data_IF_306534361473
#
_entry.id   IF_306534361473
#
_cell.length_a   1.000
_cell.length_b   1.000
_cell.length_c   1.000
_cell.angle_alpha   90.00
_cell.angle_beta   90.00
_cell.angle_gamma   90.00
#
_symmetry.space_group_name_H-M   'P 1'
#
loop_
_entity.id
_entity.type
_entity.pdbx_description
1 polymer ?
#
# COMPACT_ATOMS: atom_id res chain seq x y z
N UNK A 1 8.96 -3.30 -34.87
CA UNK A 1 8.10 -1.46 -33.73
C UNK A 1 8.63 -1.87 -32.39
N UNK A 2 8.60 -0.74 -31.75
CA UNK A 2 8.90 -0.58 -30.78
C UNK A 2 8.34 -0.57 -29.36
N UNK A 3 8.40 -1.40 -28.43
CA UNK A 3 7.25 -1.42 -26.83
C UNK A 3 6.67 -0.24 -26.67
N UNK A 4 5.58 -0.19 -26.90
CA UNK A 4 4.80 0.39 -25.85
C UNK A 4 4.99 0.05 -24.40
N UNK A 5 5.82 0.98 -23.72
CA UNK A 5 6.40 1.09 -21.96
C UNK A 5 4.99 1.31 -21.13
N UNK A 6 4.44 2.27 -21.78
CA UNK A 6 3.29 2.90 -20.43
C UNK A 6 2.21 1.26 -20.85
N UNK A 7 2.03 1.00 -21.67
CA UNK A 7 0.77 0.12 -21.79
C UNK A 7 1.53 -1.33 -21.05
N UNK A 8 2.41 -1.89 -21.35
CA UNK A 8 2.97 -2.68 -20.58
C UNK A 8 3.19 -2.74 -18.87
N UNK A 9 3.76 -1.39 -19.11
CA UNK A 9 3.78 -1.23 -17.25
C UNK A 9 2.33 -1.27 -16.53
N UNK A 10 1.30 -0.53 -17.25
CA UNK A 10 -0.26 -0.03 -17.03
C UNK A 10 -0.49 -1.86 -16.89
N UNK A 11 -0.72 -2.46 -18.18
CA UNK A 11 -1.30 -3.70 -18.32
C UNK A 11 -0.94 -4.82 -17.31
N UNK A 12 0.15 -4.81 -16.67
CA UNK A 12 0.41 -5.90 -15.46
C UNK A 12 -0.28 -5.02 -14.21
N UNK A 13 -0.10 -4.02 -13.91
CA UNK A 13 -0.88 -3.65 -12.72
C UNK A 13 -2.46 -3.28 -12.44
N UNK A 14 -3.09 -3.23 -14.34
CA UNK A 14 -4.22 -3.34 -14.16
C UNK A 14 -5.02 -4.94 -14.56
N UNK A 15 -4.04 -6.06 -15.17
CA UNK A 15 -4.56 -7.33 -15.20
C UNK A 15 -4.44 -7.56 -13.53
N UNK A 16 -3.19 -7.50 -12.74
CA UNK A 16 -3.54 -7.80 -11.54
C UNK A 16 -4.49 -7.13 -10.51
N UNK A 17 -5.06 -6.29 -10.47
CA UNK A 17 -6.14 -5.16 -9.68
C UNK A 17 -7.03 -5.88 -10.18
N UNK A 18 -7.60 -5.78 -11.45
CA UNK A 18 -8.73 -6.57 -11.65
C UNK A 18 -9.01 -7.96 -12.04
N UNK A 19 -8.11 -8.62 -11.62
CA UNK A 19 -7.94 -10.41 -12.14
C UNK A 19 -7.99 -10.71 -10.49
N UNK A 20 -7.06 -10.51 -9.92
CA UNK A 20 -6.05 -10.62 -8.68
C UNK A 20 -6.52 -9.96 -7.52
N UNK A 21 -6.12 -8.51 -7.75
CA UNK A 21 -6.56 -8.14 -6.03
C UNK A 21 -7.68 -7.44 -5.15
N UNK A 22 -8.80 -6.96 -6.19
CA UNK A 22 -9.92 -6.33 -6.16
C UNK A 22 -11.14 -7.12 -5.75
N UNK A 23 -10.76 -8.04 -6.66
CA UNK A 23 -12.20 -9.50 -6.40
C UNK A 23 -11.73 -9.87 -4.98
N UNK A 24 -10.51 -10.32 -4.16
CA UNK A 24 -9.83 -10.32 -3.06
C UNK A 24 -10.41 -9.65 -2.14
N UNK A 25 -10.46 -8.20 -2.05
CA UNK A 25 -10.73 -7.15 -1.18
C UNK A 25 -11.94 -6.84 -0.94
N UNK A 26 -13.05 -7.42 -2.29
CA UNK A 26 -14.82 -7.31 -1.99
C UNK A 26 -15.10 -8.23 -0.60
N UNK A 27 -16.24 -7.49 0.49
CA UNK A 27 -16.58 -7.88 1.13
C UNK A 27 -15.57 -7.60 2.86
N UNK A 28 -14.02 -6.88 2.70
CA UNK A 28 -13.45 -6.73 4.08
C UNK A 28 -14.33 -6.00 4.82
N UNK A 29 -14.32 -6.05 5.95
CA UNK A 29 -15.15 -5.15 7.08
C UNK A 29 -14.13 -5.39 8.44
N UNK A 30 -14.35 -4.19 8.94
CA UNK A 30 -13.46 -4.00 9.76
C UNK A 30 -13.22 -4.77 11.28
N UNK A 31 -13.84 -5.39 11.23
CA UNK A 31 -13.29 -7.15 12.28
C UNK A 31 -12.06 -7.42 11.38
N UNK A 32 -12.15 -8.20 10.18
CA UNK A 32 -10.85 -8.56 9.40
C UNK A 32 -9.59 -7.49 9.42
N UNK A 33 -10.29 -6.27 9.34
CA UNK A 33 -9.52 -5.16 9.20
C UNK A 33 -7.81 -4.63 10.23
N UNK A 34 -8.87 -5.14 11.70
CA UNK A 34 -8.11 -5.08 13.18
C UNK A 34 -7.84 -6.27 13.38
N UNK A 35 -8.40 -7.70 12.22
CA UNK A 35 -7.66 -8.94 13.09
C UNK A 35 -5.67 -8.78 13.37
N UNK A 36 -5.82 -9.09 14.25
CA UNK A 36 -4.26 -9.28 14.89
C UNK A 36 -3.90 -11.36 14.63
N UNK A 37 -2.97 -11.19 13.93
CA UNK A 37 -2.42 -12.47 13.32
C UNK A 37 -1.75 -13.10 14.66
N UNK A 38 -1.00 -12.53 15.01
CA UNK A 38 0.17 -12.82 16.12
C UNK A 38 0.13 -11.98 16.90
N UNK A 39 0.76 -11.67 18.21
CA UNK A 39 0.88 -11.10 19.34
C UNK A 39 1.97 -10.30 19.50
N UNK A 40 1.76 -8.71 19.52
CA UNK A 40 2.78 -7.85 19.62
C UNK A 40 2.50 -7.23 17.61
N UNK A 41 1.50 -7.65 16.66
CA UNK A 41 1.65 -6.87 15.23
C UNK A 41 1.37 -5.52 15.40
N UNK A 42 2.00 -4.99 14.57
CA UNK A 42 1.92 -3.68 14.12
C UNK A 42 0.48 -3.23 13.09
N UNK A 43 -0.37 -2.18 13.78
CA UNK A 43 -1.97 -1.82 13.34
C UNK A 43 -2.01 -0.67 13.28
N UNK A 44 -2.81 -0.42 13.13
CA UNK A 44 -3.61 1.24 12.25
C UNK A 44 -3.78 1.69 14.00
N UNK A 45 -3.74 2.79 14.39
CA UNK A 45 -3.96 3.73 15.61
C UNK A 45 -4.76 4.48 15.33
N UNK A 46 -5.35 5.00 16.82
CA UNK A 46 -6.21 6.19 16.27
C UNK A 46 -5.00 7.37 16.87
N UNK A 47 -5.06 8.26 16.45
CA UNK A 47 -4.70 9.42 16.91
C UNK A 47 -5.54 10.64 17.50
N UNK A 48 -4.72 11.40 19.09
CA UNK A 48 -6.07 12.38 19.80
C UNK A 48 -6.63 13.20 19.41
N UNK A 49 -6.26 13.29 17.45
CA UNK A 49 -6.82 14.65 17.09
C UNK A 49 -7.71 13.79 15.75
N UNK A 50 -8.41 12.90 15.86
CA UNK A 50 -9.85 12.31 15.46
C UNK A 50 -8.68 11.44 14.14
N UNK A 51 -7.97 11.76 13.87
CA UNK A 51 -7.36 10.95 12.96
C UNK A 51 -6.56 9.70 13.25
N UNK A 52 -6.44 9.06 12.21
CA UNK A 52 -5.14 7.43 12.51
C UNK A 52 -4.15 7.47 11.83
N UNK A 53 -2.64 7.36 12.67
CA UNK A 53 -1.44 6.53 12.47
C UNK A 53 -1.45 5.46 11.98
N UNK A 54 -0.34 4.70 11.86
CA UNK A 54 0.34 3.06 12.44
C UNK A 54 1.04 2.89 12.97
N UNK A 55 1.13 1.88 13.61
CA UNK A 55 2.55 1.45 14.34
C UNK A 55 3.56 1.25 13.28
N UNK A 56 4.79 2.14 13.52
CA UNK A 56 6.50 2.40 12.90
C UNK A 56 6.83 2.94 13.67
N UNK A 57 7.88 2.26 13.50
CA UNK A 57 9.19 2.69 13.79
C UNK A 57 10.83 2.96 12.71
N UNK A 58 12.12 4.15 13.18
CA UNK A 58 12.86 3.75 12.03
C UNK A 58 14.16 3.99 13.26
N UNK A 59 15.06 2.93 13.22
CA UNK A 59 14.94 1.74 12.14
C UNK A 59 14.01 0.97 12.33
N UNK A 60 13.70 0.04 11.54
CA UNK A 60 12.38 -1.06 12.39
C UNK A 60 13.05 -2.27 13.51
N UNK A 61 12.52 -3.12 14.08
CA UNK A 61 12.90 -3.72 14.48
C UNK A 61 13.60 -5.00 13.77
N UNK A 62 14.41 -5.45 14.31
CA UNK A 62 14.47 -7.02 13.93
C UNK A 62 14.24 -8.36 14.74
N UNK A 63 13.29 -9.25 14.39
CA UNK A 63 13.15 -9.37 12.91
C UNK A 63 11.53 -7.75 12.66
N UNK A 64 11.23 -7.73 11.52
CA UNK A 64 10.10 -6.82 11.58
C UNK A 64 8.97 -7.67 12.30
N UNK A 65 7.98 -6.83 12.78
CA UNK A 65 6.51 -7.21 13.63
C UNK A 65 6.23 -7.71 12.07
N UNK A 66 5.22 -8.49 12.44
CA UNK A 66 4.08 -8.77 11.25
C UNK A 66 2.80 -7.61 11.18
N UNK A 67 2.25 -7.43 10.12
CA UNK A 67 1.58 -5.86 10.13
C UNK A 67 -0.31 -6.62 10.11
N UNK A 68 -1.01 -6.03 10.25
CA UNK A 68 -2.36 -6.14 10.38
C UNK A 68 -3.23 -5.98 8.56
N UNK A 69 -4.19 -6.58 8.28
CA UNK A 69 -4.75 -6.07 7.51
C UNK A 69 -4.97 -4.78 6.57
N UNK A 70 -5.44 -4.14 7.88
CA UNK A 70 -5.70 -2.72 7.97
C UNK A 70 -4.39 -1.96 7.67
N UNK A 71 -3.39 -2.15 8.42
CA UNK A 71 -1.79 -1.64 8.28
C UNK A 71 -1.22 -1.67 6.71
N UNK A 72 -1.65 -2.85 6.25
CA UNK A 72 -1.00 -3.37 5.11
C UNK A 72 -1.97 -2.45 3.56
N UNK A 73 -3.10 -2.60 3.78
CA UNK A 73 -4.13 -1.62 3.13
C UNK A 73 -3.82 -0.04 3.12
N UNK A 74 -3.49 0.42 4.91
CA UNK A 74 -3.38 1.41 4.53
C UNK A 74 -1.97 2.27 4.13
N UNK A 75 -1.30 0.99 4.39
CA UNK A 75 0.50 1.58 3.40
C UNK A 75 0.59 1.57 1.96
N UNK A 76 -0.44 0.59 1.15
CA UNK A 76 -0.72 0.12 -0.16
C UNK A 76 -1.48 1.67 -0.50
N UNK A 77 -2.42 2.20 0.01
CA UNK A 77 -2.94 3.57 -0.48
C UNK A 77 -2.37 4.72 0.04
N UNK A 78 -1.82 4.88 0.96
CA UNK A 78 -1.26 6.06 1.54
C UNK A 78 0.55 6.21 1.43
N UNK A 79 0.92 4.93 2.14
CA UNK A 79 2.11 5.29 1.67
C UNK A 79 3.19 4.64 0.38
N UNK A 80 2.43 4.06 -0.57
CA UNK A 80 2.15 3.79 -1.57
C UNK A 80 1.54 4.44 -2.90
N UNK A 81 0.62 4.93 -3.03
CA UNK A 81 -0.21 5.60 -4.07
C UNK A 81 -0.34 7.22 -4.04
N UNK A 82 -1.23 6.89 -2.54
CA UNK A 82 -1.52 8.80 -2.77
C UNK A 82 -0.30 9.74 -2.54
N UNK A 83 0.91 9.00 -2.19
CA UNK A 83 1.87 10.08 -1.81
C UNK A 83 2.72 10.71 -3.19
N UNK A 84 2.38 9.17 -3.98
CA UNK A 84 2.87 9.11 -5.52
C UNK A 84 2.91 10.26 -6.44
N UNK A 85 1.11 9.89 -6.39
CA UNK A 85 0.10 10.72 -6.99
C UNK A 85 0.48 12.11 -6.48
N UNK A 86 0.60 12.64 -5.58
CA UNK A 86 0.38 14.32 -5.55
C UNK A 86 1.93 14.63 -5.46
N UNK A 87 3.12 13.90 -5.31
CA UNK A 87 4.22 13.94 -5.88
C UNK A 87 4.38 14.05 -7.03
N UNK A 88 3.87 13.36 -7.67
CA UNK A 88 4.53 13.06 -9.57
C UNK A 88 3.03 13.80 -10.03
N UNK A 89 2.04 13.88 -9.85
CA UNK A 89 1.06 14.51 -10.80
C UNK A 89 0.02 15.76 -9.88
N UNK A 90 0.29 16.11 -8.68
CA UNK A 90 -0.13 16.90 -7.70
C UNK A 90 0.55 18.25 -7.69
N UNK A 91 0.35 18.74 -6.08
CA UNK A 91 1.41 19.84 -5.74
C UNK A 91 2.71 19.11 -4.56
N UNK A 92 2.70 18.32 -5.00
CA UNK A 92 3.49 17.56 -3.43
C UNK A 92 3.48 18.45 -2.30
N UNK A 93 2.31 18.72 -2.27
CA UNK A 93 2.46 19.06 -0.32
C UNK A 93 1.95 17.93 0.47
N UNK A 94 1.58 16.71 0.48
CA UNK A 94 1.82 15.53 0.88
C UNK A 94 2.61 15.40 1.96
N UNK A 95 2.38 14.64 2.94
CA UNK A 95 3.69 14.07 3.89
C UNK A 95 3.40 13.20 4.82
N UNK A 96 4.00 12.21 4.65
CA UNK A 96 3.51 11.01 5.47
C UNK A 96 3.57 11.27 7.02
N UNK A 97 4.30 11.55 7.45
CA UNK A 97 4.34 12.28 9.09
C UNK A 97 3.30 13.23 9.77
N UNK A 98 2.35 13.52 8.30
CA UNK A 98 1.34 14.13 9.02
C UNK A 98 0.00 13.91 8.62
N UNK A 99 -0.18 12.44 7.23
CA UNK A 99 -1.05 12.52 7.18
C UNK A 99 -1.97 11.48 7.55
N UNK A 100 -3.24 11.59 7.56
CA UNK A 100 -3.81 10.79 8.23
C UNK A 100 -4.10 9.18 7.66
N UNK A 101 -4.24 8.24 8.10
CA UNK A 101 -4.05 7.15 7.63
C UNK A 101 -5.81 6.39 7.64
N UNK A 102 -5.93 5.24 6.95
CA UNK A 102 -7.91 4.95 7.15
C UNK A 102 -7.98 4.01 8.33
N UNK A 103 -8.92 4.66 8.73
CA UNK A 103 -9.31 3.90 10.24
C UNK A 103 -10.33 2.80 10.16
N UNK A 104 -10.80 2.78 9.14
CA UNK A 104 -11.88 1.32 8.35
C UNK A 104 -11.43 0.62 7.36
N UNK A 105 -12.37 -0.33 7.10
CA UNK A 105 -12.57 -1.26 6.52
C UNK A 105 -12.57 -0.07 4.57
N UNK A 106 -13.79 0.13 5.02
CA UNK A 106 -14.65 1.12 3.64
C UNK A 106 -13.50 2.23 3.12
N UNK A 107 -12.95 3.07 4.26
CA UNK A 107 -12.15 4.51 4.24
C UNK A 107 -10.62 3.48 3.17
N UNK A 108 -10.15 2.57 3.93
CA UNK A 108 -9.14 2.02 3.49
C UNK A 108 -9.19 1.55 1.58
N UNK A 109 -10.42 0.61 1.33
CA UNK A 109 -10.68 0.52 0.10
C UNK A 109 -10.98 1.35 -0.60
N UNK A 110 -11.98 2.41 -0.30
CA UNK A 110 -12.18 4.00 -1.00
C UNK A 110 -10.85 4.10 -1.60
N UNK A 111 -9.61 5.02 -0.25
CA UNK A 111 -8.58 5.85 -0.82
C UNK A 111 -8.19 5.11 -1.60
N UNK A 112 -7.47 3.69 -1.39
CA UNK A 112 -6.78 2.84 -2.77
C UNK A 112 -7.48 2.55 -4.25
N UNK A 113 -8.49 2.66 -3.91
CA UNK A 113 -9.29 2.75 -5.30
C UNK A 113 -8.85 3.99 -6.19
N UNK A 114 -9.20 5.32 -5.41
CA UNK A 114 -8.82 6.37 -5.82
C UNK A 114 -7.66 6.42 -6.25
N UNK A 115 -6.83 6.13 -5.14
CA UNK A 115 -5.35 6.56 -5.51
C UNK A 115 -4.70 5.58 -7.03
N UNK A 116 -5.46 4.42 -7.05
CA UNK A 116 -5.04 3.79 -7.89
C UNK A 116 -5.95 4.04 -9.42
N UNK A 117 -6.81 4.65 -9.74
CA UNK A 117 -7.27 5.25 -10.57
C UNK A 117 -6.26 6.49 -11.05
N UNK A 118 -5.79 7.14 -10.35
CA UNK A 118 -5.34 8.65 -10.32
C UNK A 118 -3.95 8.34 -10.96
N UNK A 119 -3.31 7.27 -9.71
CA UNK A 119 -2.02 6.79 -10.42
C UNK A 119 -2.03 6.24 -12.06
N UNK A 120 -2.99 5.58 -12.17
CA UNK A 120 -3.03 4.79 -13.82
C UNK A 120 -3.26 6.16 -14.40
N UNK A 121 -4.20 7.09 -14.25
CA UNK A 121 -4.41 7.98 -15.37
C UNK A 121 -3.02 8.54 -15.26
N UNK A 122 -2.03 9.03 -14.21
CA UNK A 122 -1.04 9.98 -14.51
C UNK A 122 -0.08 9.00 -15.18
N UNK A 123 0.03 7.67 -14.80
CA UNK A 123 0.99 7.08 -15.93
C UNK A 123 0.79 7.07 -17.82
N UNK A 124 -0.36 6.93 -17.59
CA UNK A 124 -0.86 6.64 -18.92
C UNK A 124 -0.73 8.25 -19.74
N UNK A 125 -0.49 9.19 -19.35
CA UNK A 125 0.04 10.44 -19.96
C UNK A 125 1.28 10.53 -20.08
N UNK A 126 2.27 9.47 -19.89
CA UNK A 126 3.64 9.81 -19.82
C UNK A 126 3.81 8.96 -21.06
N UNK A 127 4.66 9.78 -21.91
CA UNK A 127 5.27 9.29 -23.15
C UNK A 127 6.99 8.89 -22.56
N UNK A 128 7.55 7.80 -24.23
CA UNK A 128 8.73 7.00 -24.10
C UNK A 128 10.08 8.07 -23.13
N UNK A 129 10.04 9.80 -23.38
CA UNK A 129 11.04 10.21 -22.84
C UNK A 129 10.58 11.04 -21.27
N UNK A 130 9.23 10.91 -21.31
CA UNK A 130 8.87 11.04 -19.42
C UNK A 130 9.22 9.79 -18.39
N UNK A 131 9.19 8.80 -19.59
CA UNK A 131 9.27 7.30 -18.55
C UNK A 131 10.58 7.01 -18.26
N UNK A 132 11.61 7.80 -19.66
CA UNK A 132 13.14 7.64 -19.38
C UNK A 132 13.80 8.90 -18.17
N UNK A 133 13.29 9.67 -17.98
CA UNK A 133 13.53 11.08 -17.04
C UNK A 133 13.58 10.47 -15.55
N UNK A 134 14.87 11.16 -15.03
CA UNK A 134 14.90 11.06 -13.74
C UNK A 134 13.53 11.31 -12.96
N UNK A 135 12.91 10.64 -12.16
CA UNK A 135 12.18 11.17 -10.71
C UNK A 135 12.50 12.49 -10.19
N UNK A 136 13.50 12.67 -9.97
CA UNK A 136 14.08 13.77 -9.29
C UNK A 136 13.76 14.03 -7.71
N UNK A 137 13.52 15.21 -7.33
CA UNK A 137 13.16 15.53 -5.91
C UNK A 137 11.22 15.07 -5.31
N UNK A 138 10.83 14.80 -6.53
CA UNK A 138 9.43 13.67 -6.01
C UNK A 138 9.75 12.55 -5.64
N UNK A 139 10.74 11.90 -5.42
CA UNK A 139 11.19 10.82 -4.31
C UNK A 139 12.47 11.27 -3.72
N UNK A 140 12.70 10.70 -2.58
CA UNK A 140 14.01 10.68 -1.55
C UNK A 140 15.34 10.87 -2.26
N UNK A 141 16.32 11.26 -1.78
CA UNK A 141 17.64 11.67 -2.74
C UNK A 141 17.98 9.94 -3.55
N UNK A 142 18.02 9.02 -2.12
CA UNK A 142 18.49 7.48 -3.31
C UNK A 142 18.08 7.16 -4.46
N UNK A 143 16.72 7.47 -4.75
CA UNK A 143 15.61 7.72 -6.01
C UNK A 143 15.60 8.30 -6.74
N UNK A 144 16.40 9.60 -6.59
CA UNK A 144 16.46 10.97 -7.29
C UNK A 144 16.65 10.86 -9.19
N UNK A 145 17.91 9.76 -9.43
CA UNK A 145 18.36 9.26 -10.28
C UNK A 145 17.38 8.68 -11.44
N UNK A 146 17.18 7.70 -10.58
CA UNK A 146 16.14 6.46 -11.50
C UNK A 146 15.21 6.99 -12.23
N UNK A 147 15.19 6.39 -13.03
CA UNK A 147 13.98 6.47 -14.65
C UNK A 147 13.06 6.79 -13.62
N UNK A 148 11.52 7.44 -14.06
CA UNK A 148 10.34 6.95 -13.61
C UNK A 148 9.56 5.62 -14.39
N UNK A 149 9.94 5.23 -15.28
CA UNK A 149 9.68 3.19 -15.59
C UNK A 149 10.07 2.59 -14.40
N UNK A 150 11.18 3.10 -13.75
CA UNK A 150 11.96 1.96 -12.23
C UNK A 150 11.05 2.52 -11.41
N UNK A 151 10.64 3.47 -10.93
CA UNK A 151 9.74 4.12 -10.03
C UNK A 151 8.07 2.87 -10.09
N UNK A 152 7.61 3.14 -11.68
CA UNK A 152 6.47 2.74 -11.69
C UNK A 152 6.36 1.17 -11.46
N UNK A 153 7.80 0.34 -11.84
CA UNK A 153 7.74 -0.90 -11.59
C UNK A 153 8.00 -1.42 -10.36
N UNK A 154 8.51 -0.73 -9.41
CA UNK A 154 8.48 -0.55 -8.12
C UNK A 154 6.79 -0.66 -7.62
N UNK A 155 6.80 0.60 -7.91
CA UNK A 155 4.79 0.72 -7.26
C UNK A 155 3.91 -0.47 -7.58
N UNK A 156 4.26 -1.23 -8.65
CA UNK A 156 3.81 -2.18 -9.36
C UNK A 156 3.93 -3.49 -8.21
N UNK A 157 5.00 -3.49 -8.46
CA UNK A 157 5.83 -5.14 -7.23
C UNK A 157 5.28 -4.88 -5.63
N UNK A 158 5.22 -3.16 -5.57
CA UNK A 158 4.73 -3.20 -3.73
C UNK A 158 3.18 -3.58 -4.27
N UNK A 159 2.36 -3.06 -4.83
CA UNK A 159 0.82 -3.49 -4.53
C UNK A 159 1.00 -4.85 -5.01
N UNK A 160 1.41 -5.41 -5.80
CA UNK A 160 1.49 -7.20 -5.55
C UNK A 160 1.88 -7.80 -4.74
N UNK A 161 2.66 -7.38 -4.26
CA UNK A 161 3.71 -7.99 -3.10
C UNK A 161 2.62 -7.56 -1.41
N UNK A 162 1.91 -6.76 -1.52
CA UNK A 162 1.67 -6.47 0.11
C UNK A 162 -0.03 -6.82 -0.46
N UNK A 163 -0.66 -6.59 -1.97
CA UNK A 163 -1.86 -7.30 -2.22
C UNK A 163 -1.94 -8.59 -1.97
N UNK A 164 -1.04 -9.65 -2.25
CA UNK A 164 -0.62 -10.93 -2.01
C UNK A 164 -0.92 -11.15 -0.62
N UNK A 165 0.10 -10.41 0.24
CA UNK A 165 -0.30 -10.78 1.41
C UNK A 165 -1.38 -10.69 2.33
N UNK A 166 -1.97 -9.17 1.94
CA UNK A 166 -3.56 -9.01 2.09
C UNK A 166 -4.33 -9.85 1.87
N UNK A 167 -4.22 -10.92 1.05
CA UNK A 167 -4.86 -11.95 0.57
C UNK A 167 -4.66 -12.97 1.42
N UNK A 168 -3.70 -13.31 1.42
CA UNK A 168 -3.47 -14.75 2.60
C UNK A 168 -3.96 -14.45 3.98
N UNK A 169 -3.57 -13.02 4.36
CA UNK A 169 -4.17 -12.77 5.68
C UNK A 169 -5.74 -13.14 5.52
N UNK A 170 -6.28 -12.60 4.67
CA UNK A 170 -7.94 -13.06 4.41
C UNK A 170 -8.23 -14.13 4.45
N UNK A 171 -7.41 -14.87 3.92
CA UNK A 171 -7.82 -16.27 3.89
C UNK A 171 -7.32 -17.12 5.34
N UNK A 172 -6.69 -16.83 5.88
CA UNK A 172 -6.13 -17.26 7.17
C UNK A 172 -7.40 -16.33 8.59
N UNK A 173 -7.86 -15.65 8.58
CA UNK A 173 -9.13 -14.94 9.04
C UNK A 173 -10.51 -15.78 8.61
N UNK A 174 -10.59 -15.96 7.47
CA UNK A 174 -11.57 -16.67 6.48
C UNK A 174 -11.75 -18.72 7.33
N UNK A 175 -10.61 -18.96 8.15
CA UNK A 175 -10.80 -20.25 7.85
C UNK A 175 -10.53 -20.23 9.58
N UNK A 176 -11.27 -19.49 10.38
CA UNK A 176 -11.17 -19.26 11.70
C UNK A 176 -9.98 -19.35 12.59
N UNK A 177 -8.70 -19.14 11.86
CA UNK A 177 -7.66 -18.71 12.62
C UNK A 177 -8.12 -18.02 13.48
N UNK A 178 -7.76 -18.06 15.16
CA UNK A 178 -8.38 -17.29 16.25
C UNK A 178 -6.94 -16.77 16.56
N UNK A 179 -6.97 -15.16 16.64
CA UNK A 179 -5.73 -14.35 16.80
C UNK A 179 -5.23 -14.95 18.29
N UNK A 180 -4.01 -14.44 18.84
CA UNK A 180 -3.63 -15.19 19.73
C UNK A 180 -4.44 -15.06 21.04
N UNK A 181 -4.50 -15.60 21.48
CA UNK A 181 -5.32 -16.17 22.89
C UNK A 181 -4.62 -15.32 24.05
N UNK A 182 -4.99 -14.35 24.69
CA UNK A 182 -4.52 -13.81 25.93
C UNK A 182 -3.95 -14.74 26.83
N UNK A 183 -4.93 -15.44 27.34
CA UNK A 183 -4.78 -16.43 28.50
C UNK A 183 -3.56 -17.52 28.37
N UNK A 184 -2.86 -17.69 26.77
CA UNK A 184 -2.15 -18.54 26.57
C UNK A 184 -0.77 -17.98 26.90
N UNK A 185 0.58 -18.45 27.84
CA UNK A 185 1.45 -18.32 28.02
C UNK A 185 2.64 -18.33 27.01
N UNK A 186 3.53 -17.25 26.93
CA UNK A 186 4.20 -17.20 25.74
C UNK A 186 5.18 -18.34 26.04
N UNK A 187 5.39 -19.48 25.06
CA UNK A 187 6.87 -20.64 25.50
C UNK A 187 8.05 -19.67 25.32
N UNK A 188 8.53 -20.11 26.05
CA UNK A 188 10.17 -19.59 26.50
C UNK A 188 10.98 -20.18 25.50
#
# INVERSE_FOLDING_TARGET
>A
MALNWTDELLGQLEFYWDVSLWPRLRGLGDREFYWEPVEGCWTVRPRGDGGHTVDWTWPEPSPPPVTTIGWRLGHMAVGVLELRVDHHFGDRSMRLDTVSWPGSADEALTRLGDAYRAWCAGVRELGPEALAAPVGAAEPEQWAEFPFAMLALHINRELIHHGAEVALLRDLYRAGLSGPDPARPVAE
#
